data_IF_123053590201
#
_entry.id   IF_123053590201
#
_cell.length_a   1.000
_cell.length_b   1.000
_cell.length_c   1.000
_cell.angle_alpha   90.00
_cell.angle_beta   90.00
_cell.angle_gamma   90.00
#
_symmetry.space_group_name_H-M   'P 1'
#
loop_
_entity.id
_entity.type
_entity.pdbx_description
1 polymer ?
#
# COMPACT_ATOMS: atom_id res chain seq x y z
N UNK A 1 7.73 -0.85 4.81
CA UNK A 1 7.72 -0.12 3.24
C UNK A 1 7.92 -0.87 2.48
N UNK A 2 9.28 -0.96 2.08
CA UNK A 2 10.58 -2.32 1.11
C UNK A 2 10.14 -3.11 1.38
N UNK A 3 10.24 -4.20 2.68
CA UNK A 3 10.02 -5.36 2.31
C UNK A 3 8.61 -5.62 1.67
N UNK A 4 7.68 -5.05 2.36
CA UNK A 4 5.87 -5.37 2.15
C UNK A 4 5.88 -5.05 0.72
N UNK A 5 6.32 -4.14 -0.18
CA UNK A 5 6.00 -3.97 -1.37
C UNK A 5 7.09 -4.59 -2.50
N UNK A 6 8.09 -5.10 -1.60
CA UNK A 6 9.64 -5.78 -2.88
C UNK A 6 9.03 -7.17 -2.44
N UNK A 7 9.06 -8.02 -1.13
CA UNK A 7 8.52 -9.52 -0.81
C UNK A 7 7.37 -9.70 -1.95
N UNK A 8 6.77 -9.45 -1.86
CA UNK A 8 6.00 -9.80 -3.23
C UNK A 8 5.95 -10.08 -4.94
N UNK A 9 7.42 -9.22 -5.41
CA UNK A 9 7.66 -9.37 -6.58
C UNK A 9 9.10 -10.22 -6.82
N UNK A 10 9.14 -10.74 -5.62
CA UNK A 10 10.27 -12.23 -5.32
C UNK A 10 9.89 -13.42 -5.70
N UNK A 11 8.35 -13.46 -5.41
CA UNK A 11 7.86 -14.66 -5.76
C UNK A 11 7.80 -15.08 -7.08
N UNK A 12 7.90 -14.04 -8.29
CA UNK A 12 7.86 -14.57 -9.89
C UNK A 12 8.90 -14.43 -10.09
N UNK A 13 10.23 -13.85 -9.38
CA UNK A 13 11.48 -14.16 -9.64
C UNK A 13 11.95 -15.49 -9.48
N UNK A 14 11.25 -16.26 -8.19
CA UNK A 14 11.55 -17.71 -7.40
C UNK A 14 11.39 -18.52 -8.41
N UNK A 15 10.04 -18.21 -9.00
CA UNK A 15 9.00 -18.97 -9.34
C UNK A 15 10.44 -19.48 -11.16
N UNK A 16 10.60 -18.13 -11.30
CA UNK A 16 11.26 -18.11 -12.88
C UNK A 16 12.63 -18.95 -12.61
N UNK A 17 13.64 -18.97 -11.31
CA UNK A 17 14.42 -19.60 -10.87
C UNK A 17 14.41 -20.92 -10.85
N UNK A 18 12.99 -21.95 -10.80
CA UNK A 18 12.64 -22.82 -10.14
C UNK A 18 12.40 -23.14 -8.87
N UNK A 19 12.93 -22.46 -7.94
CA UNK A 19 12.99 -21.90 -6.34
C UNK A 19 11.42 -22.15 -5.60
N UNK A 20 10.43 -23.00 -6.20
CA UNK A 20 8.87 -23.05 -5.64
C UNK A 20 8.87 -23.03 -4.65
N UNK A 21 9.70 -23.69 -3.63
CA UNK A 21 9.28 -23.70 -1.93
C UNK A 21 9.39 -22.56 -1.84
N UNK A 22 10.20 -21.12 -2.07
CA UNK A 22 10.05 -20.34 -1.90
C UNK A 22 9.41 -19.16 -1.71
N UNK A 23 9.04 -19.57 -3.35
CA UNK A 23 7.88 -18.41 -4.17
C UNK A 23 6.47 -18.97 -2.90
N UNK A 24 6.44 -20.09 -2.72
CA UNK A 24 4.72 -20.60 -2.25
C UNK A 24 4.86 -20.01 -0.78
N UNK A 25 5.99 -19.73 -0.32
CA UNK A 25 6.00 -19.28 1.14
C UNK A 25 5.64 -17.61 0.58
N UNK A 26 6.11 -16.95 -0.04
CA UNK A 26 5.67 -15.72 -0.43
C UNK A 26 3.81 -15.79 -0.18
N UNK A 27 3.71 -15.74 -1.53
CA UNK A 27 2.16 -16.28 -1.98
C UNK A 27 1.13 -17.03 -0.75
N UNK A 28 1.86 -17.80 0.24
CA UNK A 28 1.15 -18.14 1.39
C UNK A 28 1.03 -16.92 2.34
N UNK A 29 2.13 -16.53 2.84
CA UNK A 29 2.21 -15.63 3.91
C UNK A 29 1.33 -14.03 3.23
N UNK A 30 1.33 -13.68 1.71
CA UNK A 30 0.36 -12.78 1.29
C UNK A 30 -0.95 -12.96 1.19
N UNK A 31 -1.47 -14.13 0.89
CA UNK A 31 -2.72 -14.88 0.60
C UNK A 31 -3.90 -14.21 1.83
N UNK A 32 -3.53 -14.12 3.21
CA UNK A 32 -4.60 -13.97 3.87
C UNK A 32 -5.23 -12.18 3.88
N UNK A 33 -3.55 -11.53 2.98
CA UNK A 33 -4.05 -9.98 2.48
C UNK A 33 -4.10 -9.40 1.82
N UNK A 34 -4.40 -10.08 0.75
CA UNK A 34 -4.66 -9.91 -0.84
C UNK A 34 -5.01 -11.22 -1.34
N UNK A 35 -6.89 -10.99 -2.22
CA UNK A 35 -7.32 -12.30 -2.72
C UNK A 35 -6.20 -12.96 -3.55
N UNK A 36 -5.15 -12.30 -4.46
CA UNK A 36 -4.09 -12.73 -5.44
C UNK A 36 -4.74 -13.36 -6.60
N UNK A 37 -6.06 -13.01 -6.43
CA UNK A 37 -6.92 -13.50 -8.51
C UNK A 37 -5.49 -13.27 -9.37
N UNK A 38 -5.32 -14.42 -10.18
CA UNK A 38 -4.65 -14.18 -11.09
C UNK A 38 -4.78 -13.30 -12.29
N UNK A 39 -6.35 -13.22 -12.73
CA UNK A 39 -6.67 -11.60 -13.35
C UNK A 39 -6.89 -10.42 -13.29
N UNK A 40 -6.16 -10.00 -11.95
CA UNK A 40 -6.15 -8.71 -11.21
C UNK A 40 -4.65 -8.65 -10.25
N UNK A 41 -3.67 -9.29 -10.98
CA UNK A 41 -2.72 -8.92 -11.03
C UNK A 41 -1.38 -8.91 -12.01
N UNK A 42 -0.15 -8.06 -11.69
CA UNK A 42 0.71 -7.96 -12.86
C UNK A 42 1.75 -9.62 -13.28
N UNK A 43 2.26 -9.82 -13.85
CA UNK A 43 2.99 -10.85 -14.41
C UNK A 43 4.20 -10.50 -14.87
N UNK A 44 5.20 -11.73 -14.64
CA UNK A 44 6.70 -10.75 -14.71
C UNK A 44 7.13 -12.20 -15.75
N UNK A 45 8.43 -12.25 -16.39
CA UNK A 45 8.76 -12.86 -17.07
C UNK A 45 8.30 -13.66 -18.28
N UNK A 46 6.35 -13.21 -18.72
CA UNK A 46 5.71 -13.47 -19.39
C UNK A 46 5.61 -12.80 -20.74
N UNK A 47 4.35 -13.02 -21.95
CA UNK A 47 4.36 -12.48 -23.23
C UNK A 47 3.58 -11.14 -22.52
N UNK A 48 2.74 -10.83 -21.20
CA UNK A 48 2.49 -9.48 -21.20
C UNK A 48 2.06 -8.97 -19.84
N UNK A 49 2.24 -8.34 -19.10
CA UNK A 49 2.14 -7.92 -17.82
C UNK A 49 0.94 -8.57 -17.29
N UNK A 50 -0.16 -7.86 -17.88
CA UNK A 50 -1.25 -8.47 -17.37
C UNK A 50 -2.27 -9.56 -18.33
N UNK A 51 -3.46 -10.22 -17.83
CA UNK A 51 -4.20 -10.81 -18.42
C UNK A 51 -5.16 -10.54 -17.66
N UNK A 52 -6.95 -9.82 -18.45
CA UNK A 52 -7.82 -9.45 -18.10
C UNK A 52 -8.65 -10.41 -17.78
N UNK A 53 -9.97 -10.49 -17.09
CA UNK A 53 -10.59 -11.44 -17.14
C UNK A 53 -10.99 -12.45 -18.47
N UNK A 54 -11.07 -11.90 -19.25
CA UNK A 54 -12.26 -12.38 -20.88
C UNK A 54 -10.40 -12.92 -21.24
N UNK A 55 -9.06 -12.62 -21.17
CA UNK A 55 -8.32 -12.95 -21.78
C UNK A 55 -7.46 -14.15 -20.95
N UNK A 56 -8.04 -14.03 -19.64
CA UNK A 56 -7.35 -15.12 -18.26
C UNK A 56 -8.71 -16.37 -18.60
N UNK A 57 -9.64 -16.33 -19.10
CA UNK A 57 -10.48 -17.25 -19.16
C UNK A 57 -10.17 -17.86 -20.52
N UNK A 58 -9.86 -17.25 -21.66
CA UNK A 58 -9.25 -17.65 -22.81
C UNK A 58 -8.18 -18.58 -22.86
N UNK A 59 -7.00 -18.28 -22.21
CA UNK A 59 -5.80 -18.79 -21.74
C UNK A 59 -6.06 -19.95 -21.20
N UNK A 60 -6.73 -20.10 -19.78
CA UNK A 60 -6.82 -21.06 -18.71
C UNK A 60 -7.84 -21.83 -18.87
N UNK A 61 -9.16 -21.62 -19.28
CA UNK A 61 -10.39 -21.83 -19.16
C UNK A 61 -10.81 -21.76 -17.70
N UNK A 62 -10.28 -20.90 -16.78
CA UNK A 62 -11.42 -20.50 -15.62
C UNK A 62 -11.61 -19.40 -15.58
N UNK A 63 -13.02 -19.91 -15.12
CA UNK A 63 -13.97 -18.50 -15.66
C UNK A 63 -13.73 -17.54 -14.06
N UNK A 64 -13.46 -16.38 -14.21
CA UNK A 64 -13.13 -15.06 -13.30
C UNK A 64 -14.80 -15.15 -12.87
N UNK A 65 -15.77 -14.98 -13.47
CA UNK A 65 -17.33 -15.04 -13.03
C UNK A 65 -18.23 -15.88 -12.46
N UNK A 66 -17.34 -16.80 -12.41
CA UNK A 66 -18.19 -18.38 -11.71
C UNK A 66 -17.52 -18.77 -10.28
N UNK A 67 -18.64 -18.41 -9.41
CA UNK A 67 -18.16 -18.48 -7.82
C UNK A 67 -17.26 -19.66 -7.36
N UNK A 68 -17.27 -20.69 -8.41
CA UNK A 68 -16.53 -22.45 -8.10
C UNK A 68 -15.20 -22.19 -8.43
N UNK A 69 -14.92 -21.03 -9.68
CA UNK A 69 -13.37 -20.81 -10.68
C UNK A 69 -12.90 -19.73 -9.74
N UNK A 70 -12.92 -19.18 -8.48
CA UNK A 70 -12.75 -18.23 -7.93
C UNK A 70 -10.96 -18.61 -7.07
N UNK A 71 -11.74 -20.02 -6.34
CA UNK A 71 -10.42 -20.95 -6.21
C UNK A 71 -9.26 -21.06 -6.97
N UNK A 72 -9.70 -21.82 -7.89
CA UNK A 72 -8.42 -21.70 -9.00
C UNK A 72 -7.89 -21.08 -9.68
N UNK A 73 -8.73 -19.62 -9.63
CA UNK A 73 -8.13 -18.30 -10.34
C UNK A 73 -7.10 -17.65 -9.23
N UNK A 74 -7.25 -17.68 -7.73
CA UNK A 74 -6.69 -17.77 -6.71
C UNK A 74 -5.12 -18.33 -6.40
N UNK A 75 -5.05 -19.30 -6.53
CA UNK A 75 -3.82 -20.57 -6.56
C UNK A 75 -3.44 -20.82 -8.07
N UNK A 76 -4.02 -20.14 -9.15
CA UNK A 76 -3.15 -20.31 -10.35
C UNK A 76 -2.11 -19.10 -9.78
N UNK A 77 -0.52 -19.58 -9.92
CA UNK A 77 0.91 -18.99 -9.84
C UNK A 77 0.84 -18.45 -11.39
N UNK A 78 0.64 -18.74 -12.53
CA UNK A 78 1.49 -18.37 -13.85
C UNK A 78 2.10 -19.96 -14.32
N UNK A 79 2.68 -19.58 -15.60
CA UNK A 79 3.37 -20.63 -16.75
C UNK A 79 3.87 -20.20 -17.48
N UNK A 80 5.04 -20.90 -18.55
CA UNK A 80 6.15 -20.20 -19.11
C UNK A 80 5.85 -19.61 -20.14
N UNK A 81 4.26 -19.16 -20.56
CA UNK A 81 3.64 -18.21 -21.69
C UNK A 81 3.37 -17.06 -20.91
N UNK A 82 2.52 -17.28 -19.86
CA UNK A 82 2.04 -16.05 -19.07
C UNK A 82 2.97 -15.92 -18.33
N UNK A 83 3.76 -15.80 -17.97
CA UNK A 83 4.87 -15.82 -16.44
C UNK A 83 4.36 -15.93 -15.72
N UNK A 84 4.51 -15.60 -14.57
CA UNK A 84 4.10 -15.85 -13.07
C UNK A 84 3.95 -14.04 -12.55
N UNK A 85 2.75 -14.67 -11.54
CA UNK A 85 2.06 -13.21 -10.98
C UNK A 85 2.61 -12.68 -9.51
N UNK A 86 2.41 -11.65 -9.53
CA UNK A 86 3.09 -11.20 -8.52
C UNK A 86 2.31 -11.10 -7.04
N UNK A 87 2.67 -11.66 -6.25
CA UNK A 87 1.92 -12.19 -5.06
C UNK A 87 1.01 -11.46 -4.14
N UNK A 88 0.54 -10.09 -5.13
CA UNK A 88 -0.36 -9.18 -4.62
C UNK A 88 -1.06 -8.65 -6.37
N UNK A 89 -2.31 -8.13 -5.89
CA UNK A 89 -3.32 -7.19 -6.90
C UNK A 89 -2.69 -5.99 -7.41
N UNK A 90 -2.95 -5.81 -8.40
CA UNK A 90 -2.61 -4.60 -9.21
C UNK A 90 -2.61 -2.96 -8.28
N UNK A 91 -3.76 -3.09 -7.48
CA UNK A 91 -4.45 -2.51 -6.79
C UNK A 91 -3.33 -2.62 -5.61
N UNK A 92 -3.01 -3.34 -4.71
CA UNK A 92 -2.09 -3.32 -3.66
C UNK A 92 -0.85 -2.83 -4.12
N UNK A 93 -0.28 -3.17 -5.10
CA UNK A 93 1.02 -2.91 -5.88
C UNK A 93 1.25 -1.30 -5.99
N UNK A 94 -0.01 -0.26 -6.23
CA UNK A 94 -0.71 0.68 -6.45
C UNK A 94 -0.77 1.41 -5.17
N UNK A 95 -1.12 1.12 -4.34
CA UNK A 95 -1.39 1.54 -2.94
C UNK A 95 -0.21 1.47 -2.08
N UNK A 96 0.79 0.65 -2.11
CA UNK A 96 1.30 0.81 -1.25
C UNK A 96 3.00 1.23 -1.75
N UNK A 97 2.85 0.97 -3.49
CA UNK A 97 3.71 1.92 -4.54
C UNK A 97 3.73 3.16 -4.29
N UNK A 98 2.10 3.80 -4.22
CA UNK A 98 2.22 5.25 -3.77
C UNK A 98 2.35 5.92 -2.12
N UNK A 99 2.24 5.00 -1.57
CA UNK A 99 2.58 5.38 -0.08
C UNK A 99 3.89 5.22 0.01
N UNK A 100 4.70 4.48 -0.61
CA UNK A 100 6.14 4.69 -1.16
C UNK A 100 6.92 6.04 -1.60
N UNK A 101 6.36 6.04 -2.23
CA UNK A 101 6.56 7.45 -3.65
C UNK A 101 6.27 8.28 -2.94
N UNK A 102 5.34 8.52 -1.98
CA UNK A 102 4.82 9.90 -1.71
C UNK A 102 5.24 10.28 -0.27
N UNK A 103 5.54 9.40 0.33
CA UNK A 103 6.32 9.26 1.54
C UNK A 103 8.00 9.57 1.32
N UNK A 104 8.59 9.43 0.37
CA UNK A 104 9.82 10.36 -0.07
C UNK A 104 9.74 11.35 -0.25
N UNK A 105 8.27 11.61 -1.03
CA UNK A 105 8.18 13.29 -1.41
C UNK A 105 8.33 13.97 -0.27
N UNK A 106 7.52 13.70 0.36
CA UNK A 106 7.15 13.73 2.04
C UNK A 106 8.52 14.27 2.93
N UNK A 107 9.50 13.45 2.43
CA UNK A 107 10.54 13.36 3.51
C UNK A 107 11.74 14.52 2.81
N UNK A 108 11.30 14.41 1.22
CA UNK A 108 12.43 15.55 0.65
C UNK A 108 11.62 16.99 0.77
N UNK A 109 10.40 17.31 0.96
CA UNK A 109 9.84 18.33 0.89
C UNK A 109 10.63 19.06 2.69
N UNK A 110 10.57 17.90 3.28
CA UNK A 110 10.40 18.36 4.50
C UNK A 110 12.05 19.17 4.73
N UNK A 111 13.19 18.08 4.25
CA UNK A 111 14.51 18.57 4.11
C UNK A 111 14.80 19.64 3.31
N UNK A 112 13.63 20.37 2.63
CA UNK A 112 13.66 21.64 1.80
C UNK A 112 13.18 22.98 2.57
N UNK A 113 12.73 22.13 3.98
CA UNK A 113 12.06 23.07 4.65
C UNK A 113 10.85 23.93 4.48
N UNK A 114 9.98 22.86 3.64
CA UNK A 114 8.76 23.07 2.76
C UNK A 114 7.78 22.26 4.11
N UNK A 115 6.84 23.30 4.84
CA UNK A 115 5.46 22.54 5.67
C UNK A 115 4.51 22.54 5.00
N UNK A 116 4.16 21.33 4.88
CA UNK A 116 2.77 20.53 4.69
C UNK A 116 2.03 20.53 4.93
N UNK A 117 0.91 21.30 4.83
CA UNK A 117 -0.42 21.65 5.80
C UNK A 117 -0.99 20.24 5.42
N UNK A 118 -1.81 19.65 6.46
CA UNK A 118 -2.62 18.27 6.35
C UNK A 118 -3.88 18.74 5.46
N UNK A 119 -3.95 17.62 4.60
CA UNK A 119 -5.35 17.34 3.93
C UNK A 119 -6.35 17.64 4.62
N UNK A 120 -7.57 18.60 3.59
CA UNK A 120 -8.67 18.74 4.09
C UNK A 120 -9.50 17.29 4.06
N UNK A 121 -10.25 17.03 5.10
CA UNK A 121 -10.57 15.68 5.33
C UNK A 121 -12.14 15.61 3.88
N UNK A 122 -12.35 16.50 3.56
CA UNK A 122 -13.57 16.58 2.70
C UNK A 122 -12.46 15.88 0.95
N UNK A 123 -11.33 16.79 1.02
CA UNK A 123 -10.83 16.50 -0.22
C UNK A 123 -9.88 15.12 0.10
N UNK A 124 -9.90 14.53 0.90
CA UNK A 124 -9.25 12.89 1.52
C UNK A 124 -10.48 12.12 0.52
N UNK A 125 -11.67 12.58 1.38
CA UNK A 125 -12.43 11.78 1.17
C UNK A 125 -13.29 11.50 -0.77
N UNK A 126 -13.24 12.64 -1.45
CA UNK A 126 -13.66 12.91 -2.53
C UNK A 126 -12.16 12.26 -3.49
N UNK A 127 -11.43 12.51 -2.92
CA UNK A 127 -10.13 12.06 -3.91
C UNK A 127 -9.18 10.96 -3.97
N UNK A 128 -9.50 10.82 -2.50
CA UNK A 128 -8.46 9.73 -1.77
C UNK A 128 -9.67 8.35 -1.48
N UNK A 129 -10.74 8.53 -1.16
CA UNK A 129 -11.40 7.52 -0.74
C UNK A 129 -13.01 7.20 -1.54
N UNK A 130 -13.33 8.14 -2.57
CA UNK A 130 -14.39 8.18 -3.32
C UNK A 130 -13.80 7.35 -4.70
N UNK A 131 -12.79 7.68 -5.45
CA UNK A 131 -12.73 6.63 -6.83
C UNK A 131 -12.13 5.32 -6.30
N UNK A 132 -11.85 4.89 -5.32
CA UNK A 132 -11.36 3.33 -5.20
C UNK A 132 -12.48 3.08 -4.45
N UNK A 133 -13.52 3.52 -3.85
CA UNK A 133 -14.96 3.12 -2.98
C UNK A 133 -15.40 2.87 -4.44
N UNK A 134 -15.98 3.75 -5.36
CA UNK A 134 -16.46 3.36 -6.72
C UNK A 134 -16.39 2.86 -7.42
N UNK A 135 -15.07 2.31 -7.60
CA UNK A 135 -14.64 1.07 -8.06
C UNK A 135 -14.65 -0.68 -7.67
N UNK A 136 -14.82 0.16 -6.26
CA UNK A 136 -14.73 -1.76 -5.46
C UNK A 136 -16.39 -1.52 -5.01
N UNK A 137 -17.16 -0.93 -5.11
CA UNK A 137 -18.70 -0.67 -5.40
C UNK A 137 -19.38 -1.17 -6.38
N UNK A 138 -18.68 -0.69 -7.54
CA UNK A 138 -19.28 -1.00 -8.66
C UNK A 138 -18.79 -2.80 -9.09
N UNK A 139 -17.70 -2.89 -8.22
CA UNK A 139 -17.24 -4.46 -8.80
C UNK A 139 -18.11 -5.36 -7.79
N UNK A 140 -18.57 -5.34 -6.67
CA UNK A 140 -19.12 -5.73 -5.46
C UNK A 140 -20.58 -6.17 -6.00
N UNK A 141 -21.29 -4.91 -6.28
CA UNK A 141 -22.41 -4.96 -6.69
C UNK A 141 -23.13 -5.51 -8.13
N UNK A 142 -21.63 -6.01 -8.68
CA UNK A 142 -22.10 -6.32 -10.57
C UNK A 142 -21.63 -7.83 -10.21
N UNK A 143 -20.95 -8.26 -9.32
CA UNK A 143 -20.44 -9.50 -9.36
C UNK A 143 -21.71 -10.39 -8.36
N UNK A 144 -21.26 -12.23 -7.96
CA UNK A 144 -22.06 -12.69 -7.61
C UNK A 144 -21.96 -12.62 -6.17
N UNK A 145 -22.96 -12.35 -5.01
CA UNK A 145 -23.89 -12.69 -4.88
C UNK A 145 -25.18 -11.48 -5.67
N UNK A 146 -24.62 -10.19 -5.75
CA UNK A 146 -25.20 -9.26 -5.72
C UNK A 146 -25.90 -8.73 -7.31
N UNK A 147 -25.90 -8.78 -8.31
CA UNK A 147 -25.88 -9.07 -9.58
C UNK A 147 -26.45 -7.83 -10.14
N UNK A 148 -26.69 -6.56 -9.11
CA UNK A 148 -27.10 -5.40 -8.83
C UNK A 148 -26.91 -4.56 -10.21
N UNK A 149 -25.78 -4.58 -10.97
CA UNK A 149 -25.31 -3.78 -11.99
C UNK A 149 -24.84 -4.68 -12.93
N UNK A 150 -24.83 -4.35 -14.60
CA UNK A 150 -24.33 -5.14 -15.64
C UNK A 150 -22.48 -5.63 -14.83
N UNK A 151 -22.26 -6.76 -15.61
CA UNK A 151 -21.00 -7.31 -14.83
C UNK A 151 -20.11 -6.95 -15.25
N UNK A 152 -19.45 -6.51 -13.99
CA UNK A 152 -17.97 -5.77 -14.21
C UNK A 152 -16.97 -5.56 -13.63
N UNK A 153 -15.84 -5.55 -14.58
CA UNK A 153 -14.39 -6.06 -14.12
C UNK A 153 -13.57 -4.89 -14.23
N UNK A 154 -12.72 -4.24 -12.73
CA UNK A 154 -11.74 -3.11 -13.40
C UNK A 154 -10.50 -3.71 -14.62
N UNK A 155 -10.47 -2.45 -14.96
CA UNK A 155 -9.16 -2.50 -15.86
C UNK A 155 -8.12 -2.43 -15.06
N UNK A 156 -6.82 -2.92 -15.32
CA UNK A 156 -5.20 -2.61 -14.24
C UNK A 156 -4.93 -1.23 -14.35
N UNK A 157 -5.54 0.01 -15.66
CA UNK A 157 -5.50 0.87 -15.65
C UNK A 157 -6.39 1.72 -14.26
N UNK A 158 -7.37 1.51 -14.26
CA UNK A 158 -8.49 1.89 -13.20
C UNK A 158 -7.75 1.39 -11.94
N UNK A 159 -7.89 0.28 -11.36
CA UNK A 159 -6.90 -0.57 -10.64
C UNK A 159 -6.05 0.15 -9.84
N UNK A 160 -5.29 0.49 -10.94
CA UNK A 160 -3.45 1.52 -10.37
C UNK A 160 -3.92 2.99 -10.21
N UNK A 161 -4.83 3.67 -10.95
CA UNK A 161 -4.96 4.79 -10.89
C UNK A 161 -5.51 5.17 -9.50
N UNK A 162 -6.62 4.59 -8.93
CA UNK A 162 -7.62 4.95 -7.54
C UNK A 162 -6.69 4.02 -7.03
N UNK A 163 -5.81 3.19 -6.54
CA UNK A 163 -5.32 2.35 -5.37
C UNK A 163 -3.82 3.84 -5.57
N UNK A 164 -3.16 4.14 -6.54
CA UNK A 164 -2.29 5.06 -6.01
C UNK A 164 -3.08 6.59 -5.76
N UNK A 165 -4.15 7.16 -6.15
CA UNK A 165 -4.81 8.44 -5.61
C UNK A 165 -4.92 7.83 -3.80
N UNK A 166 -5.37 6.72 -3.71
CA UNK A 166 -5.98 6.30 -2.12
C UNK A 166 -4.84 6.21 -1.39
N UNK A 167 -3.70 5.33 -1.90
CA UNK A 167 -2.02 5.36 -1.54
C UNK A 167 -1.51 6.66 -1.09
N UNK A 168 -1.25 7.82 -1.69
CA UNK A 168 -0.72 8.97 -1.82
C UNK A 168 -1.44 9.62 -0.90
N UNK A 169 -2.76 10.15 -0.84
CA UNK A 169 -3.56 10.70 -0.32
C UNK A 169 -3.39 10.36 0.94
N UNK A 170 -3.26 9.00 1.60
CA UNK A 170 -3.44 8.59 3.20
C UNK A 170 -1.84 9.08 3.78
N UNK A 171 -0.98 9.16 2.83
CA UNK A 171 0.48 10.14 2.93
C UNK A 171 -0.12 11.48 3.66
N UNK A 172 -0.44 12.04 2.37
CA UNK A 172 -0.66 13.47 2.63
C UNK A 172 -1.54 13.71 3.85
N UNK A 173 -2.10 13.19 4.41
CA UNK A 173 -2.87 13.38 5.16
C UNK A 173 -2.46 13.21 6.61
N UNK A 174 -1.90 11.59 6.71
CA UNK A 174 -1.38 10.89 8.23
C UNK A 174 0.10 11.96 8.23
N UNK A 175 0.97 11.74 7.27
CA UNK A 175 1.97 12.28 7.55
C UNK A 175 2.16 13.54 8.56
N UNK A 176 2.00 14.85 7.93
CA UNK A 176 1.22 15.89 8.75
C UNK A 176 1.16 16.09 9.64
N UNK A 177 -0.02 15.31 10.57
CA UNK A 177 -0.80 14.79 11.31
C UNK A 177 0.36 14.48 12.48
N UNK A 178 0.87 13.30 12.24
CA UNK A 178 1.62 12.63 12.55
C UNK A 178 3.02 13.72 12.84
N UNK A 179 3.27 14.43 12.48
CA UNK A 179 4.67 15.44 12.07
C UNK A 179 4.06 16.36 13.66
N UNK A 180 2.81 17.03 13.52
CA UNK A 180 1.84 18.06 14.51
C UNK A 180 2.36 16.97 15.70
N UNK A 181 1.57 16.17 15.93
CA UNK A 181 1.40 15.46 17.29
C UNK A 181 3.02 14.74 17.91
N UNK A 182 3.68 14.49 17.15
CA UNK A 182 5.40 14.34 17.62
C UNK A 182 5.94 15.70 18.08
N UNK A 183 5.60 16.51 17.70
CA UNK A 183 6.48 17.83 17.71
C UNK A 183 5.69 18.26 19.37
N UNK A 184 4.17 18.19 19.17
CA UNK A 184 3.78 18.58 20.49
C UNK A 184 4.15 17.59 21.36
N UNK A 185 4.35 15.92 21.66
CA UNK A 185 4.83 15.54 22.38
C UNK A 185 6.06 15.44 22.70
N UNK A 186 7.36 15.94 21.64
CA UNK A 186 8.48 16.26 22.15
C UNK A 186 8.79 17.51 23.21
N UNK A 187 8.11 18.60 22.82
CA UNK A 187 8.09 19.97 23.53
C UNK A 187 7.88 19.73 25.10
N UNK A 188 6.41 18.62 25.00
CA UNK A 188 6.12 18.39 26.67
C UNK A 188 6.93 17.64 27.20
N UNK A 189 8.02 16.39 26.25
CA UNK A 189 8.95 16.05 27.13
C UNK A 189 9.76 16.69 27.52
N UNK A 190 10.64 17.80 26.43
CA UNK A 190 11.36 18.65 27.15
C UNK A 190 11.28 19.04 28.25
N UNK A 191 10.11 20.17 28.30
CA UNK A 191 9.69 20.71 29.31
C UNK A 191 9.52 19.22 30.59
N UNK A 192 9.30 18.83 30.52
CA UNK A 192 9.03 17.50 31.76
C UNK A 192 10.30 17.27 32.36
N UNK A 193 11.52 16.99 31.14
CA UNK A 193 12.62 16.87 31.49
C UNK A 193 13.59 17.65 32.30
N UNK A 194 13.30 19.13 31.76
CA UNK A 194 13.61 20.23 32.57
C UNK A 194 13.31 20.76 33.87
N UNK A 195 12.22 20.45 33.87
CA UNK A 195 11.64 20.66 35.72
C UNK A 195 12.40 20.02 36.51
N UNK A 196 12.25 17.82 36.01
CA UNK A 196 12.88 17.37 36.76
C UNK A 196 14.52 16.98 36.80
N UNK A 197 14.92 17.92 36.19
CA UNK A 197 16.57 18.11 36.27
C UNK A 197 16.58 19.15 36.96
N UNK A 198 15.98 20.13 36.79
CA UNK A 198 16.21 21.40 37.67
C UNK A 198 15.73 21.04 38.91
N UNK A 199 15.21 20.04 39.66
CA UNK A 199 14.32 19.50 41.12
C UNK A 199 15.43 18.53 41.54
N UNK A 200 16.30 17.74 40.82
CA UNK A 200 16.85 17.22 41.44
C UNK A 200 18.87 17.51 41.18
N UNK A 201 18.73 18.30 40.16
CA UNK A 201 20.13 19.10 40.21
C UNK A 201 20.09 20.65 39.87
N UNK A 202 19.56 21.37 41.23
CA UNK A 202 19.81 22.52 41.35
C UNK A 202 21.00 23.03 40.51
N UNK A 203 21.17 23.86 39.74
CA UNK A 203 22.01 24.80 38.90
C UNK A 203 22.87 25.06 40.08
N UNK A 204 23.94 24.88 40.53
CA UNK A 204 24.58 25.20 41.64
C UNK A 204 24.66 26.44 41.71
N UNK A 205 24.17 27.61 42.71
CA UNK A 205 24.36 28.85 42.89
C UNK A 205 25.80 29.24 42.64
N UNK A 206 26.28 29.75 41.72
CA UNK A 206 27.47 30.53 41.60
C UNK A 206 27.88 31.42 42.94
N UNK A 207 28.61 30.97 43.81
CA UNK A 207 29.18 32.00 44.94
C UNK A 207 29.06 33.14 44.52
N UNK A 208 28.79 34.17 44.88
CA UNK A 208 28.92 35.31 44.73
C UNK A 208 30.57 36.29 44.17
N UNK A 209 30.51 36.60 43.29
CA UNK A 209 32.38 36.79 42.77
C UNK A 209 32.37 37.46 44.24
N UNK A 210 33.90 37.00 44.53
CA UNK A 210 34.72 37.69 45.61
C UNK A 210 35.11 39.18 45.27
N UNK A 211 34.68 40.09 46.52
CA UNK A 211 34.51 41.31 46.32
C UNK A 211 35.91 41.86 47.21
N UNK A 212 37.36 41.56 46.30
CA UNK A 212 38.22 41.88 46.96
C UNK A 212 38.67 43.45 46.41
#
# INVERSE_FOLDING_TARGET
VLTYVGLPFLAPVFMKAGLTGPANAIYTIYSPLCHQFAFRSWFLFGQKAFYEAPQFKALTGIDPYNLLDRWPAKIFVGNATMGYKVAYCERDVAIYGAIFIAGLIYALARRMGVQVRPLHWLAYGLIGIGPIALDGFSQLFSQPPFHFLPVRESTPLLRTLTGFLFGAMNVWLAYPYVEESMAEIKLELETKLARVRDRFHPAATLPPPDTR
#
